data_IF_896409382382
#
_entry.id   IF_896409382382
#
_cell.length_a   1.000
_cell.length_b   1.000
_cell.length_c   1.000
_cell.angle_alpha   90.00
_cell.angle_beta   90.00
_cell.angle_gamma   90.00
#
_symmetry.space_group_name_H-M   'P 1'
#
loop_
_entity.id
_entity.type
_entity.pdbx_description
1 polymer ?
#
# COMPACT_ATOMS: atom_id res chain seq x y z
N UNK A 1 4.82 -1.44 -19.92
CA UNK A 1 5.04 -0.99 -18.24
C UNK A 1 4.02 -2.03 -17.56
N UNK A 2 4.61 -1.98 -16.21
CA UNK A 2 4.23 -3.04 -15.36
C UNK A 2 2.82 -2.10 -14.35
N UNK A 3 1.86 -2.46 -13.99
CA UNK A 3 0.77 -2.30 -13.45
C UNK A 3 1.10 -1.60 -12.07
N UNK A 4 0.68 -0.40 -11.45
CA UNK A 4 0.87 0.14 -10.25
C UNK A 4 0.00 -0.49 -9.44
N UNK A 5 0.84 -1.03 -8.59
CA UNK A 5 -0.01 -1.03 -7.12
C UNK A 5 0.37 -0.59 -5.89
N UNK A 6 -1.07 0.20 -5.50
CA UNK A 6 -0.87 0.95 -4.02
C UNK A 6 -0.79 0.22 -2.68
N UNK A 7 -0.14 -0.35 -2.06
CA UNK A 7 -0.24 -1.42 -0.83
C UNK A 7 -0.08 -0.24 0.56
N UNK A 8 -1.53 -0.11 1.02
CA UNK A 8 -1.35 0.89 2.19
C UNK A 8 -1.28 -0.33 3.35
N UNK A 9 -0.64 -0.22 3.95
CA UNK A 9 0.83 -0.70 5.49
C UNK A 9 1.86 -0.31 6.20
N UNK A 10 1.07 -0.22 7.32
CA UNK A 10 2.35 0.31 8.02
C UNK A 10 3.50 -0.76 8.31
N UNK A 11 3.19 -2.18 8.65
CA UNK A 11 4.36 -2.90 8.75
C UNK A 11 5.07 -3.23 8.11
N UNK A 12 6.72 -3.10 8.26
CA UNK A 12 7.73 -2.89 7.29
C UNK A 12 7.53 -4.70 6.82
N UNK A 13 7.75 -5.35 8.01
CA UNK A 13 7.74 -6.96 7.37
C UNK A 13 7.26 -7.14 6.42
N UNK A 14 5.71 -7.10 6.42
CA UNK A 14 4.31 -7.53 5.78
C UNK A 14 4.96 -6.12 4.22
N UNK A 15 5.14 -5.36 4.45
CA UNK A 15 5.40 -4.54 3.46
C UNK A 15 6.99 -5.19 2.08
N UNK A 16 7.57 -5.68 2.68
CA UNK A 16 8.56 -6.25 2.11
C UNK A 16 8.63 -7.61 1.58
N UNK A 17 7.39 -8.85 2.36
CA UNK A 17 6.73 -9.70 1.76
C UNK A 17 5.50 -9.26 0.35
N UNK A 18 4.79 -8.30 0.58
CA UNK A 18 4.17 -8.04 -0.05
C UNK A 18 4.75 -7.79 -1.85
N UNK A 19 5.87 -6.80 -1.35
CA UNK A 19 6.80 -6.77 -2.99
C UNK A 19 6.79 -7.89 -3.38
N UNK A 20 7.55 -9.17 -2.96
CA UNK A 20 7.82 -10.01 -3.33
C UNK A 20 6.71 -11.25 -3.73
N UNK A 21 5.68 -10.56 -3.20
CA UNK A 21 4.14 -11.79 -3.40
C UNK A 21 3.92 -11.13 -5.14
N UNK A 22 3.92 -9.42 -5.23
CA UNK A 22 3.57 -9.03 -6.94
C UNK A 22 4.57 -8.97 -7.43
N UNK A 23 5.57 -9.65 -8.18
CA UNK A 23 6.70 -9.59 -8.92
C UNK A 23 6.16 -8.86 -10.31
N UNK A 24 5.28 -8.96 -10.74
CA UNK A 24 4.66 -8.32 -12.14
C UNK A 24 4.03 -6.78 -11.44
N UNK A 25 3.77 -6.54 -10.68
CA UNK A 25 3.86 -4.92 -10.89
C UNK A 25 4.78 -4.34 -10.11
N UNK A 26 4.41 -2.77 -10.48
CA UNK A 26 4.91 -1.20 -9.93
C UNK A 26 4.57 -1.90 -8.12
N UNK A 27 5.01 -2.36 -7.59
CA UNK A 27 4.34 -2.34 -5.73
C UNK A 27 4.93 -0.75 -5.24
N UNK A 28 3.80 0.66 -4.81
CA UNK A 28 3.99 1.73 -4.16
C UNK A 28 3.54 1.66 -2.52
N UNK A 29 4.01 1.86 -1.68
CA UNK A 29 3.19 1.78 -0.64
C UNK A 29 2.90 3.49 0.17
N UNK A 30 1.89 3.34 1.20
CA UNK A 30 1.46 4.29 1.54
C UNK A 30 1.50 3.45 3.37
N UNK A 31 2.06 4.49 3.97
CA UNK A 31 2.22 3.76 5.71
C UNK A 31 0.69 4.49 6.39
N UNK A 32 0.12 5.06 6.05
CA UNK A 32 -1.30 6.05 6.71
C UNK A 32 -1.96 6.46 5.87
N UNK A 33 -2.51 7.04 6.02
CA UNK A 33 -4.24 7.69 5.53
C UNK A 33 -3.84 8.57 4.41
N UNK A 34 -3.04 9.77 5.00
CA UNK A 34 -2.24 10.41 4.31
C UNK A 34 -1.26 10.18 3.17
N UNK A 35 -0.57 9.71 3.40
CA UNK A 35 0.83 9.05 2.45
C UNK A 35 0.01 8.55 1.65
N UNK A 36 -1.13 7.46 1.51
CA UNK A 36 -1.76 6.66 0.92
C UNK A 36 -2.93 7.46 0.29
N UNK A 37 -3.45 8.82 0.27
CA UNK A 37 -4.07 9.81 -0.67
C UNK A 37 -3.46 10.48 -1.33
N UNK A 38 -1.43 10.89 -1.42
CA UNK A 38 -0.94 11.19 -1.50
C UNK A 38 -0.20 10.71 -3.13
N UNK A 39 -0.11 9.24 -2.59
CA UNK A 39 0.04 7.68 -4.04
C UNK A 39 -1.01 8.12 -4.74
N UNK A 40 -2.80 7.95 -4.30
CA UNK A 40 -3.68 7.97 -5.52
C UNK A 40 -3.43 9.45 -6.08
N UNK A 41 -3.33 10.46 -5.77
CA UNK A 41 -3.04 11.58 -6.15
C UNK A 41 -2.20 11.80 -7.61
N UNK A 42 -1.14 11.38 -6.91
CA UNK A 42 0.04 11.37 -7.90
C UNK A 42 0.28 10.36 -9.38
N UNK A 43 -0.07 9.16 -8.63
CA UNK A 43 -0.02 7.99 -9.29
C UNK A 43 -1.24 7.32 -10.21
N UNK A 44 -2.17 7.60 -9.45
CA UNK A 44 -4.24 6.83 -10.30
C UNK A 44 -3.82 5.46 -10.08
N UNK A 45 -3.24 4.89 -9.12
CA UNK A 45 -3.16 3.58 -9.52
C UNK A 45 -4.59 2.56 -9.48
N UNK A 46 -4.88 1.79 -10.29
CA UNK A 46 -5.97 0.99 -10.88
C UNK A 46 -6.37 0.25 -9.89
N UNK A 47 -5.52 -0.46 -8.77
CA UNK A 47 -5.77 -1.07 -8.00
C UNK A 47 -5.46 -0.49 -6.14
N UNK A 48 -5.55 -1.08 -5.43
CA UNK A 48 -5.04 -0.32 -3.89
C UNK A 48 -5.87 -1.67 -3.42
N UNK A 49 -4.66 -2.02 -2.63
CA UNK A 49 -4.95 -2.88 -1.24
C UNK A 49 -4.94 -2.21 0.22
N UNK A 50 -5.24 -2.67 1.02
CA UNK A 50 -5.78 -1.72 2.33
C UNK A 50 -5.64 -2.79 3.63
N UNK A 51 -4.81 -2.60 4.46
CA UNK A 51 -5.03 -3.38 6.00
C UNK A 51 -5.95 -2.17 6.42
N UNK A 52 -6.58 -3.29 7.41
CA UNK A 52 -7.55 -2.42 7.72
C UNK A 52 -7.51 -2.16 8.99
N UNK A 53 -6.20 -2.55 10.08
CA UNK A 53 -5.42 -2.87 10.91
C UNK A 53 -4.79 -1.17 11.42
N UNK A 54 -4.53 -0.24 10.65
CA UNK A 54 -3.92 0.86 10.26
C UNK A 54 -4.07 1.61 11.39
N UNK A 55 -3.47 2.36 12.13
CA UNK A 55 -3.25 3.30 13.41
C UNK A 55 -4.65 4.43 13.05
N UNK A 56 -5.00 4.89 13.89
CA UNK A 56 -5.26 4.23 15.47
C UNK A 56 -5.84 3.31 16.39
N UNK A 57 -6.45 2.76 15.40
CA UNK A 57 -7.21 1.45 16.22
C UNK A 57 -6.55 0.72 17.53
N UNK A 58 -6.62 0.88 18.40
CA UNK A 58 -6.12 -0.45 19.26
C UNK A 58 -6.90 -1.49 19.25
N UNK A 59 -8.05 -1.41 18.99
CA UNK A 59 -8.93 -2.76 18.74
C UNK A 59 -9.36 -3.15 17.75
N UNK A 60 -8.60 -3.90 16.54
CA UNK A 60 -9.42 -4.77 15.98
C UNK A 60 -9.34 -6.24 16.34
#
# INVERSE_FOLDING_TARGET
>A
MREILLVVEDNPGLRRQLKWAFPDHEVVFGEDRPSALKQVELLRPPVVTLDLGLPPDAAN
#
